data_IF_259524025310
#
_entry.id   IF_259524025310
#
_cell.length_a   1.000
_cell.length_b   1.000
_cell.length_c   1.000
_cell.angle_alpha   90.00
_cell.angle_beta   90.00
_cell.angle_gamma   90.00
#
_symmetry.space_group_name_H-M   'P 1'
#
loop_
_entity.id
_entity.type
_entity.pdbx_description
1 polymer ?
#
# COMPACT_ATOMS: atom_id res chain seq x y z
N UNK A 1 -13.78 16.42 -5.14
CA UNK A 1 -12.72 16.60 -4.99
C UNK A 1 -12.01 14.74 -4.66
N UNK A 2 -11.36 14.68 -5.47
CA UNK A 2 -10.87 13.46 -5.48
C UNK A 2 -9.44 13.57 -4.67
N UNK A 3 -9.60 13.01 -3.23
CA UNK A 3 -8.23 12.65 -2.36
C UNK A 3 -7.69 11.93 -2.61
N UNK A 4 -6.33 12.40 -3.29
CA UNK A 4 -5.57 11.73 -3.63
C UNK A 4 -4.02 11.54 -2.38
N UNK A 5 -4.54 11.76 -1.20
CA UNK A 5 -3.41 11.49 -0.02
C UNK A 5 -2.96 12.70 -0.16
N UNK A 6 -3.95 13.87 -0.70
CA UNK A 6 -2.83 15.06 -0.15
C UNK A 6 -2.52 15.93 1.02
N UNK A 7 -2.65 15.06 2.03
CA UNK A 7 -1.99 15.73 3.34
C UNK A 7 -0.73 15.12 3.71
N UNK A 8 -0.09 14.25 2.95
CA UNK A 8 1.03 14.56 2.79
C UNK A 8 2.28 15.51 2.10
N UNK A 9 2.40 15.91 2.98
CA UNK A 9 3.55 17.85 2.65
C UNK A 9 4.56 17.00 1.76
N UNK A 10 5.45 17.89 1.15
CA UNK A 10 6.12 17.87 0.90
C UNK A 10 7.49 16.59 0.50
N UNK A 11 7.20 15.70 -0.19
CA UNK A 11 8.18 14.20 0.07
C UNK A 11 9.75 14.91 -0.09
N UNK A 12 10.42 14.87 1.30
CA UNK A 12 11.66 15.56 1.31
C UNK A 12 12.43 14.01 0.31
N UNK A 13 13.25 14.43 -0.40
CA UNK A 13 14.30 13.76 -0.85
C UNK A 13 15.36 12.82 0.19
N UNK A 14 14.69 12.10 0.77
CA UNK A 14 15.18 10.93 1.76
C UNK A 14 15.88 9.87 1.19
N UNK A 15 17.00 9.95 0.90
CA UNK A 15 17.59 9.20 0.47
C UNK A 15 18.08 7.83 1.67
N UNK A 16 17.04 7.24 1.81
CA UNK A 16 17.15 6.71 2.71
C UNK A 16 17.54 5.01 2.16
N UNK A 17 19.20 4.81 2.31
CA UNK A 17 19.63 3.15 2.14
C UNK A 17 18.86 2.10 2.44
N UNK A 18 17.49 1.92 2.71
CA UNK A 18 16.18 0.89 3.01
C UNK A 18 15.87 0.77 2.37
N UNK A 19 15.10 1.86 1.59
CA UNK A 19 13.96 1.58 0.58
C UNK A 19 14.31 0.92 -0.27
N UNK A 20 13.39 -0.70 -0.86
CA UNK A 20 13.87 -1.49 -2.03
C UNK A 20 14.14 -0.62 -3.27
N UNK A 21 15.83 -0.95 -4.07
CA UNK A 21 15.51 -0.38 -5.35
C UNK A 21 14.57 -1.03 -6.16
N UNK A 22 13.86 0.00 -6.82
CA UNK A 22 13.00 -0.42 -7.82
C UNK A 22 12.95 0.68 -8.72
N UNK A 23 12.86 0.35 -10.36
CA UNK A 23 12.86 1.40 -11.49
C UNK A 23 11.32 2.24 -11.44
N UNK A 24 11.10 2.77 -11.32
CA UNK A 24 9.67 3.68 -11.67
C UNK A 24 8.40 2.46 -12.36
N UNK A 25 9.09 2.47 -13.63
CA UNK A 25 8.60 0.97 -14.55
C UNK A 25 7.72 -0.46 -13.39
N UNK A 26 9.14 -0.47 -12.68
CA UNK A 26 8.90 -1.61 -11.30
C UNK A 26 7.55 -1.27 -9.99
N UNK A 27 7.50 -0.16 -9.84
CA UNK A 27 6.72 0.74 -9.11
C UNK A 27 5.23 1.07 -9.44
N UNK A 28 5.48 1.22 -10.64
CA UNK A 28 4.05 1.76 -11.86
C UNK A 28 3.44 -0.01 -11.87
N UNK A 29 3.45 -0.57 -12.22
CA UNK A 29 2.97 -2.45 -11.94
C UNK A 29 2.85 -2.95 -10.79
N UNK A 30 3.41 -2.50 -9.52
CA UNK A 30 3.11 -2.67 -8.47
C UNK A 30 1.77 -1.50 -7.71
N UNK A 31 1.95 -0.66 -8.19
CA UNK A 31 1.07 0.74 -8.18
C UNK A 31 -0.50 0.28 -8.86
N UNK A 32 -0.38 -0.49 -10.00
CA UNK A 32 -1.33 -0.49 -10.58
C UNK A 32 -2.54 -2.15 -10.11
N UNK A 33 -1.54 -2.85 -9.67
CA UNK A 33 -1.89 -3.84 -8.75
C UNK A 33 -2.27 -3.61 -7.77
N UNK A 34 -2.46 -2.71 -6.81
CA UNK A 34 -2.64 -1.95 -5.21
C UNK A 34 -4.06 -1.29 -5.74
N UNK A 35 -3.91 -1.04 -7.04
CA UNK A 35 -4.90 0.14 -7.22
C UNK A 35 -6.08 -0.98 -7.38
N UNK A 36 -5.82 -1.90 -8.21
CA UNK A 36 -6.78 -3.00 -8.48
C UNK A 36 -7.32 -3.52 -7.56
N UNK A 37 -6.80 -4.11 -6.32
CA UNK A 37 -7.25 -4.32 -5.43
C UNK A 37 -7.81 -3.96 -4.25
N UNK A 38 -7.40 -2.44 -4.27
CA UNK A 38 -8.75 -1.55 -3.57
C UNK A 38 -9.92 -1.25 -4.30
N UNK A 39 -10.07 -0.94 -5.59
CA UNK A 39 -11.08 -0.68 -6.12
C UNK A 39 -11.80 -1.82 -6.21
N UNK A 40 -11.54 -3.33 -6.07
CA UNK A 40 -12.30 -4.66 -5.28
C UNK A 40 -13.16 -4.09 -4.24
N UNK A 41 -12.70 -3.95 -3.24
CA UNK A 41 -12.84 -3.71 -1.96
C UNK A 41 -12.93 -2.35 -1.09
N UNK A 42 -12.77 -1.54 -1.93
CA UNK A 42 -13.32 -0.16 -1.30
C UNK A 42 -13.27 0.99 -2.59
N UNK A 43 -13.34 2.48 -1.90
CA UNK A 43 -13.65 3.14 -3.39
C UNK A 43 -12.78 3.27 -4.50
N UNK A 44 -13.38 4.13 -5.41
CA UNK A 44 -12.30 3.45 -6.85
C UNK A 44 -11.41 4.85 -6.53
N UNK A 45 -10.29 3.98 -6.56
CA UNK A 45 -8.85 5.06 -6.76
C UNK A 45 -8.38 5.59 -8.31
N UNK A 46 -8.26 6.64 -8.40
CA UNK A 46 -7.82 7.42 -9.27
C UNK A 46 -7.07 7.03 -10.76
N UNK A 47 -7.30 7.28 -12.13
CA UNK A 47 -6.34 6.54 -13.01
C UNK A 47 -5.09 7.51 -13.54
N UNK A 48 -4.13 8.10 -12.00
CA UNK A 48 -2.76 9.09 -12.02
C UNK A 48 -1.77 8.53 -12.25
N UNK A 49 -1.35 7.42 -12.37
CA UNK A 49 -0.04 7.35 -12.25
C UNK A 49 0.97 7.73 -13.52
N UNK A 50 2.27 8.15 -13.55
CA UNK A 50 2.90 8.10 -14.42
C UNK A 50 2.36 7.56 -15.80
N UNK A 51 1.91 8.25 -16.86
CA UNK A 51 1.62 7.70 -17.89
C UNK A 51 0.04 7.23 -18.33
N UNK A 52 -0.84 7.95 -17.43
CA UNK A 52 -1.93 8.17 -17.17
C UNK A 52 -2.44 9.34 -17.45
N UNK A 53 -4.05 9.12 -18.51
CA UNK A 53 -4.55 10.40 -18.52
C UNK A 53 -4.75 11.25 -17.58
N UNK A 54 -5.08 11.07 -16.63
CA UNK A 54 -5.15 12.34 -15.24
C UNK A 54 -3.94 12.08 -14.76
N UNK A 55 -2.57 11.83 -15.22
CA UNK A 55 -1.40 11.59 -14.09
C UNK A 55 -1.40 13.41 -13.23
N UNK A 56 -1.44 12.95 -12.03
CA UNK A 56 -1.32 13.92 -10.79
C UNK A 56 0.29 14.46 -10.39
N UNK A 57 1.01 13.83 -11.40
CA UNK A 57 2.83 14.97 -11.32
C UNK A 57 3.60 13.93 -9.92
N UNK A 58 2.87 13.03 -9.20
CA UNK A 58 3.32 12.58 -8.53
C UNK A 58 4.56 10.64 -9.25
N UNK A 59 5.55 10.34 -8.74
CA UNK A 59 6.21 9.15 -8.54
C UNK A 59 5.26 8.01 -8.59
N UNK A 60 5.76 7.00 -9.38
CA UNK A 60 4.70 5.43 -9.19
C UNK A 60 5.00 4.81 -7.59
N UNK A 61 6.23 4.99 -7.33
CA UNK A 61 6.26 4.73 -5.47
C UNK A 61 5.54 5.46 -4.78
N UNK A 62 5.78 7.08 -4.75
CA UNK A 62 4.49 7.35 -4.17
C UNK A 62 2.89 7.50 -4.17
N UNK A 63 2.80 7.09 -5.42
CA UNK A 63 1.12 6.11 -5.35
C UNK A 63 1.16 4.22 -4.76
N UNK A 64 2.15 3.67 -4.94
CA UNK A 64 2.46 2.43 -4.28
C UNK A 64 2.08 3.00 -2.62
N UNK A 65 2.79 3.58 -1.98
CA UNK A 65 2.57 4.23 -0.51
C UNK A 65 0.98 4.69 0.43
N UNK A 66 0.41 5.50 -0.79
CA UNK A 66 -1.03 6.37 -0.27
C UNK A 66 -1.62 5.21 -0.85
N UNK A 67 -1.59 4.42 -1.72
CA UNK A 67 -2.64 3.09 -2.29
C UNK A 67 -2.56 2.16 -1.24
N UNK A 68 -1.63 1.68 -0.88
CA UNK A 68 -1.16 1.04 0.04
C UNK A 68 -2.06 0.94 1.36
N UNK A 69 -1.94 2.57 1.92
CA UNK A 69 -2.32 2.92 3.07
C UNK A 69 -3.97 3.08 2.84
N UNK A 70 -4.52 2.99 1.32
CA UNK A 70 -6.22 3.53 1.17
C UNK A 70 -6.25 1.42 1.59
N UNK A 71 -5.61 0.74 0.51
CA UNK A 71 -5.73 -0.73 0.81
C UNK A 71 -5.94 -1.31 2.27
N UNK A 72 -4.33 -0.91 3.02
CA UNK A 72 -5.03 -1.52 4.20
C UNK A 72 -5.73 -0.83 5.12
N UNK A 73 -6.98 0.22 5.02
CA UNK A 73 -7.72 0.64 5.69
C UNK A 73 -9.11 0.02 5.11
N UNK A 74 -9.24 0.03 4.10
CA UNK A 74 -10.53 -0.84 3.52
C UNK A 74 -10.38 -2.13 3.93
N UNK A 75 -9.29 -3.34 4.04
CA UNK A 75 -9.27 -3.93 4.25
C UNK A 75 -9.80 -4.17 5.84
N UNK A 76 -8.79 -3.23 6.88
CA UNK A 76 -9.04 -3.36 8.05
C UNK A 76 -10.64 -3.00 8.46
N UNK A 77 -11.19 -2.00 7.21
CA UNK A 77 -12.73 -2.06 7.96
C UNK A 77 -13.76 -3.51 7.64
N UNK A 78 -13.28 -4.13 6.41
CA UNK A 78 -13.77 -5.20 6.32
C UNK A 78 -13.22 -6.31 7.36
N UNK A 79 -12.50 -6.42 7.93
CA UNK A 79 -12.86 -7.31 8.85
C UNK A 79 -13.45 -6.99 10.44
N UNK A 80 -13.51 -5.81 10.64
CA UNK A 80 -14.60 -5.24 11.56
C UNK A 80 -15.96 -5.37 11.24
N UNK A 81 -16.36 -5.22 10.07
CA UNK A 81 -17.52 -6.17 9.24
C UNK A 81 -18.13 -7.47 9.51
N UNK A 82 -16.88 -8.02 8.92
CA UNK A 82 -16.89 -9.57 8.89
C UNK A 82 -16.63 -10.50 9.86
N UNK A 83 -16.17 -9.67 11.53
CA UNK A 83 -16.17 -10.70 12.94
C UNK A 83 -17.23 -10.19 13.28
N UNK A 84 -17.54 -11.33 13.86
CA UNK A 84 -19.02 -11.95 14.72
C UNK A 84 -18.69 -11.37 16.21
N UNK A 85 -17.66 -10.81 16.49
CA UNK A 85 -16.82 -10.27 18.07
C UNK A 85 -15.91 -9.36 17.79
N UNK A 86 -16.26 -8.22 18.65
CA UNK A 86 -15.37 -7.25 18.79
C UNK A 86 -13.67 -7.78 19.34
N UNK A 87 -13.58 -8.99 20.04
CA UNK A 87 -12.38 -9.68 20.45
C UNK A 87 -11.91 -10.53 19.25
N UNK A 88 -12.69 -11.06 18.41
CA UNK A 88 -12.10 -11.51 17.21
C UNK A 88 -11.56 -10.55 15.96
N UNK A 89 -12.18 -9.40 15.76
CA UNK A 89 -11.87 -8.39 15.58
C UNK A 89 -10.45 -7.58 15.78
N UNK A 90 -10.12 -7.67 16.28
CA UNK A 90 -9.63 -7.09 17.78
C UNK A 90 -8.32 -7.91 17.20
N UNK A 91 -8.60 -9.62 17.57
CA UNK A 91 -7.14 -10.47 17.23
C UNK A 91 -6.66 -10.09 15.41
N UNK A 92 -8.04 -10.54 14.57
CA UNK A 92 -7.40 -9.99 13.25
C UNK A 92 -6.77 -9.12 12.97
N UNK A 93 -7.45 -7.80 13.19
CA UNK A 93 -6.35 -6.39 12.92
C UNK A 93 -5.27 -6.42 13.76
N UNK A 94 -4.74 -6.98 15.22
CA UNK A 94 -3.74 -6.90 15.35
C UNK A 94 -2.84 -7.71 15.83
N UNK A 95 -3.03 -9.04 16.55
CA UNK A 95 -2.05 -10.31 16.30
C UNK A 95 -2.11 -10.71 15.41
N UNK A 96 -3.10 -10.97 14.29
CA UNK A 96 -2.86 -11.77 13.11
C UNK A 96 -1.88 -10.66 11.87
N UNK A 97 -2.55 -10.06 12.39
CA UNK A 97 -1.47 -8.97 11.09
C UNK A 97 -0.50 -8.63 11.38
N UNK A 98 0.06 -8.53 12.83
CA UNK A 98 1.57 -8.31 13.02
C UNK A 98 2.38 -9.67 12.75
N UNK A 99 1.83 -10.82 12.81
CA UNK A 99 2.80 -12.14 12.69
C UNK A 99 2.64 -12.52 11.28
N UNK A 100 1.85 -11.87 10.99
CA UNK A 100 1.91 -12.20 8.87
C UNK A 100 3.17 -10.98 8.20
N UNK A 101 3.26 -9.38 8.82
CA UNK A 101 3.92 -8.66 8.49
C UNK A 101 5.84 -9.13 9.00
N UNK A 102 5.04 -9.36 10.01
CA UNK A 102 6.98 -10.45 10.82
C UNK A 102 7.60 -11.38 9.39
N UNK A 103 6.58 -12.36 8.85
CA UNK A 103 6.69 -13.15 7.81
C UNK A 103 7.31 -12.96 6.67
N UNK A 104 6.54 -11.78 6.61
CA UNK A 104 6.95 -10.70 5.10
C UNK A 104 7.98 -10.28 5.13
N UNK A 105 8.90 -9.81 6.50
CA UNK A 105 10.04 -9.03 6.77
C UNK A 105 10.71 -9.86 6.54
N UNK A 106 10.63 -11.29 7.18
CA UNK A 106 11.53 -12.16 7.05
C UNK A 106 12.06 -12.89 6.33
N UNK A 107 10.68 -12.80 4.99
CA UNK A 107 11.07 -13.29 3.25
C UNK A 107 11.56 -12.71 2.65
N UNK A 108 11.34 -11.43 2.79
CA UNK A 108 12.13 -10.24 2.00
C UNK A 108 13.97 -10.35 2.11
N UNK A 109 13.90 -10.32 3.64
CA UNK A 109 15.38 -10.20 4.71
C UNK A 109 16.07 -11.78 3.90
N UNK A 110 15.34 -12.69 3.78
CA UNK A 110 16.34 -14.19 3.00
C UNK A 110 16.24 -13.57 1.56
N UNK A 111 15.33 -13.19 0.69
CA UNK A 111 15.48 -13.19 -0.68
C UNK A 111 16.86 -11.80 -0.66
N UNK A 112 17.33 -10.92 -0.01
CA UNK A 112 17.92 -9.84 0.06
C UNK A 112 19.63 -10.90 0.38
N UNK A 113 19.47 -12.22 1.01
CA UNK A 113 20.62 -13.12 1.40
C UNK A 113 21.20 -13.56 0.39
N UNK A 114 20.07 -14.46 -0.39
CA UNK A 114 20.77 -15.28 -1.28
C UNK A 114 20.98 -14.56 -2.64
N UNK A 115 21.77 -13.18 -2.74
CA UNK A 115 21.25 -12.43 -4.06
C UNK A 115 22.97 -11.59 -3.71
#
# INVERSE_FOLDING_TARGET
MHDHGDDFGPWGVDGNASAAQRTEEEWAAIARYIRHAANKIGPALPLCLPDEPQACGRTAQQHVLVWSAHLKAAAHHLIEQATPSRERGAHAAGTLYQRRLAELRDQSARAHADQ
#
